data_IF_086856084009
#
_entry.id   IF_086856084009
#
_cell.length_a   1.000
_cell.length_b   1.000
_cell.length_c   1.000
_cell.angle_alpha   90.00
_cell.angle_beta   90.00
_cell.angle_gamma   90.00
#
_symmetry.space_group_name_H-M   'P 1'
#
loop_
_entity.id
_entity.type
_entity.pdbx_description
1 polymer ?
#
# COMPACT_ATOMS: atom_id res chain seq x y z
N UNK A 1 -3.16 -12.52 -10.19
CA UNK A 1 -4.18 -12.20 -9.31
C UNK A 1 -3.92 -12.65 -8.24
N UNK A 2 -3.72 -12.31 -6.78
CA UNK A 2 -4.20 -12.89 -5.09
C UNK A 2 -5.42 -12.32 -4.63
N UNK A 3 -5.97 -13.14 -4.56
CA UNK A 3 -7.51 -12.80 -4.17
C UNK A 3 -8.05 -13.17 -2.40
N UNK A 4 -7.01 -12.96 -2.06
CA UNK A 4 -7.19 -13.39 -0.63
C UNK A 4 -5.90 -12.49 0.75
N UNK A 5 -5.49 -11.29 0.08
CA UNK A 5 -5.00 -10.71 0.95
C UNK A 5 -5.28 -10.28 2.29
N UNK A 6 -4.57 -10.33 3.13
CA UNK A 6 -4.45 -10.48 4.35
C UNK A 6 -5.57 -11.66 4.98
N UNK A 7 -6.09 -11.02 6.49
CA UNK A 7 -6.77 -12.01 6.86
C UNK A 7 -7.94 -12.73 6.51
N UNK A 8 -8.77 -13.71 6.12
CA UNK A 8 -9.88 -14.25 5.74
C UNK A 8 -10.58 -15.37 6.52
N UNK A 9 -11.45 -14.76 7.21
CA UNK A 9 -12.43 -15.38 8.45
C UNK A 9 -13.10 -16.60 7.60
N UNK A 10 -13.86 -16.32 5.98
CA UNK A 10 -14.59 -17.49 5.93
C UNK A 10 -14.19 -18.63 5.36
N UNK A 11 -12.72 -18.10 4.90
CA UNK A 11 -12.32 -19.79 4.74
C UNK A 11 -11.47 -20.60 4.58
N UNK A 12 -11.21 -20.35 5.97
CA UNK A 12 -10.82 -21.18 7.08
C UNK A 12 -9.01 -20.82 6.79
N UNK A 13 -8.70 -21.77 7.31
CA UNK A 13 -6.62 -21.54 8.09
C UNK A 13 -6.06 -22.00 6.71
N UNK A 14 -6.51 -22.27 5.69
CA UNK A 14 -5.92 -22.63 4.35
C UNK A 14 -5.76 -21.65 3.22
N UNK A 15 -6.13 -20.71 3.71
CA UNK A 15 -7.00 -19.71 2.47
C UNK A 15 -6.42 -18.45 3.07
N UNK A 16 -5.13 -17.77 3.46
CA UNK A 16 -4.63 -16.40 4.41
C UNK A 16 -3.41 -15.83 3.52
N UNK A 17 -3.67 -15.08 3.24
CA UNK A 17 -2.62 -14.11 3.02
C UNK A 17 -1.84 -12.65 3.64
N UNK A 18 -1.45 -13.95 4.81
CA UNK A 18 -0.71 -12.79 5.47
C UNK A 18 0.95 -13.48 5.08
N UNK A 19 1.09 -13.66 4.10
CA UNK A 19 2.23 -14.29 4.04
C UNK A 19 2.62 -14.24 2.35
N UNK A 20 1.99 -13.55 1.35
CA UNK A 20 1.94 -13.50 -0.19
C UNK A 20 3.20 -12.64 -0.40
N UNK A 21 3.16 -11.07 0.16
CA UNK A 21 3.80 -9.91 0.15
C UNK A 21 5.81 -10.63 0.16
N UNK A 22 5.52 -11.12 1.74
CA UNK A 22 7.08 -11.91 2.05
C UNK A 22 7.60 -13.09 0.72
N UNK A 23 6.65 -13.85 0.42
CA UNK A 23 6.88 -15.22 -0.35
C UNK A 23 7.72 -14.34 -1.67
N UNK A 24 6.82 -13.68 -2.37
CA UNK A 24 6.59 -12.73 -4.06
C UNK A 24 7.99 -11.80 -3.97
N UNK A 25 8.20 -11.06 -2.51
CA UNK A 25 9.20 -10.23 -2.43
C UNK A 25 10.89 -10.83 -2.87
N UNK A 26 10.47 -12.28 -2.88
CA UNK A 26 11.88 -12.68 -2.94
C UNK A 26 12.11 -13.25 -4.38
N UNK A 27 10.92 -13.25 -5.18
CA UNK A 27 11.53 -13.60 -6.62
C UNK A 27 11.88 -12.28 -7.48
N UNK A 28 12.96 -12.95 -8.24
CA UNK A 28 13.66 -11.74 -9.01
C UNK A 28 12.38 -11.40 -9.83
N UNK A 29 12.68 -9.82 -10.31
CA UNK A 29 11.86 -8.80 -11.33
C UNK A 29 10.09 -9.22 -11.00
N UNK A 30 9.70 -9.57 -9.31
CA UNK A 30 8.41 -9.64 -9.42
C UNK A 30 8.08 -8.18 -9.23
N UNK A 31 6.92 -7.46 -9.51
CA UNK A 31 6.77 -6.57 -9.27
C UNK A 31 5.00 -6.87 -8.35
N UNK A 32 4.73 -6.07 -7.57
CA UNK A 32 3.42 -6.45 -6.74
C UNK A 32 2.94 -5.01 -6.31
N UNK A 33 1.52 -4.85 -6.55
CA UNK A 33 0.90 -4.03 -6.44
C UNK A 33 -0.56 -4.26 -5.27
N UNK A 34 -0.97 -3.13 -4.89
CA UNK A 34 -2.53 -3.41 -4.16
C UNK A 34 -3.18 -2.39 -4.11
N UNK A 35 -4.32 -2.95 -4.85
CA UNK A 35 -5.13 -1.62 -5.19
C UNK A 35 -6.21 -0.71 -4.04
N UNK A 36 -6.33 0.08 -3.53
CA UNK A 36 -7.21 0.76 -2.23
C UNK A 36 -8.80 0.46 -2.63
N UNK A 37 -8.97 0.79 -4.09
CA UNK A 37 -11.16 0.46 -4.04
C UNK A 37 -10.76 -0.39 -5.55
N UNK A 38 -12.24 -0.60 -5.97
CA UNK A 38 -12.50 -1.24 -7.25
C UNK A 38 -12.23 -0.19 -8.49
N UNK A 39 -11.83 0.87 -8.17
CA UNK A 39 -12.03 1.71 -9.53
C UNK A 39 -9.85 1.44 -9.57
N UNK A 40 -9.39 1.54 -8.87
CA UNK A 40 -7.65 1.56 -8.61
C UNK A 40 -7.04 -0.13 -9.05
N UNK A 41 -8.42 -0.98 -8.64
CA UNK A 41 -7.96 -2.29 -9.03
C UNK A 41 -8.45 -2.59 -10.57
N UNK A 42 -9.37 -1.42 -11.03
CA UNK A 42 -9.34 -2.05 -12.89
C UNK A 42 -8.32 -1.36 -13.26
N UNK A 43 -7.57 -0.18 -12.83
CA UNK A 43 -6.72 0.81 -13.63
C UNK A 43 -5.14 -0.28 -13.72
N UNK A 44 -4.96 -1.55 -12.30
CA UNK A 44 -4.03 -2.00 -12.08
C UNK A 44 -3.95 -3.33 -13.19
N UNK A 45 -5.40 -3.20 -13.43
CA UNK A 45 -5.47 -4.86 -13.95
C UNK A 45 -5.46 -4.28 -15.51
N UNK A 46 -5.64 -3.03 -15.89
CA UNK A 46 -5.23 -2.06 -17.52
C UNK A 46 -3.60 -2.28 -17.24
N UNK A 47 -3.19 -1.37 -16.35
CA UNK A 47 -1.80 -0.97 -16.88
C UNK A 47 -1.26 -2.39 -16.94
N UNK A 48 -1.31 -3.68 -16.08
CA UNK A 48 -0.56 -4.85 -16.17
C UNK A 48 -0.57 -5.32 -17.41
N UNK A 49 -1.51 -5.09 -18.11
CA UNK A 49 -2.20 -5.96 -19.44
C UNK A 49 -1.71 -4.99 -21.13
N UNK A 50 -1.86 -3.69 -20.56
CA UNK A 50 -1.45 -2.82 -21.72
C UNK A 50 -0.24 -2.20 -21.35
N UNK A 51 0.31 -1.98 -20.59
CA UNK A 51 1.42 -0.73 -20.23
C UNK A 51 2.91 -1.57 -19.16
N UNK A 52 2.60 -2.53 -18.89
CA UNK A 52 3.55 -3.53 -18.46
C UNK A 52 4.39 -4.51 -19.10
N UNK A 53 5.43 -4.63 -18.84
CA UNK A 53 6.05 -5.85 -19.72
C UNK A 53 7.10 -6.66 -18.72
N UNK A 54 6.55 -8.13 -18.05
CA UNK A 54 7.00 -8.28 -16.72
C UNK A 54 6.20 -8.91 -15.89
N UNK A 55 6.71 -10.21 -14.78
CA UNK A 55 5.77 -10.43 -14.18
C UNK A 55 5.79 -9.29 -12.89
N UNK A 56 3.83 -9.46 -12.70
CA UNK A 56 3.32 -8.86 -11.72
C UNK A 56 1.95 -9.38 -11.01
N UNK A 57 2.06 -9.39 -10.18
CA UNK A 57 1.00 -9.59 -8.96
C UNK A 57 0.33 -8.35 -8.57
N UNK A 58 -0.94 -8.62 -8.66
CA UNK A 58 -1.84 -7.51 -8.13
C UNK A 58 -2.72 -8.64 -6.90
N UNK A 59 -2.71 -7.94 -5.77
CA UNK A 59 -3.02 -8.28 -4.48
C UNK A 59 -4.24 -7.89 -3.43
N UNK A 60 -5.61 -8.37 -3.47
CA UNK A 60 -6.82 -7.44 -3.46
C UNK A 60 -7.32 -8.62 -2.17
N UNK A 61 -8.13 -8.09 -1.07
CA UNK A 61 -9.04 -8.87 -0.03
C UNK A 61 -9.77 -9.83 -0.78
N UNK A 62 -10.76 -10.79 -0.12
CA UNK A 62 -11.82 -11.51 -0.38
C UNK A 62 -12.73 -10.61 -0.29
N UNK A 63 -14.01 -10.21 -0.56
CA UNK A 63 -14.81 -9.95 -0.37
C UNK A 63 -15.50 -8.69 -1.28
N UNK A 64 -16.47 -7.65 -0.79
CA UNK A 64 -16.94 -6.59 -1.45
C UNK A 64 -15.67 -5.65 -1.41
N UNK A 65 -15.52 -4.99 -2.41
CA UNK A 65 -14.63 -4.26 -2.81
C UNK A 65 -14.98 -2.70 -2.16
N UNK A 66 -13.97 -2.02 -1.97
CA UNK A 66 -14.07 -0.38 -1.35
C UNK A 66 -14.39 0.13 -2.37
N UNK A 67 -15.87 1.00 -1.91
CA UNK A 67 -16.16 2.07 -2.85
C UNK A 67 -16.22 3.16 -2.87
N UNK A 68 -15.02 3.98 -1.42
CA UNK A 68 -14.65 5.37 -0.91
C UNK A 68 -13.61 5.80 -2.11
N UNK A 69 -12.77 7.06 -1.92
CA UNK A 69 -11.62 7.38 -2.29
C UNK A 69 -11.62 7.03 -3.99
N UNK A 70 -12.64 7.64 -4.30
CA UNK A 70 -13.24 8.01 -6.22
C UNK A 70 -12.47 9.29 -6.26
N UNK A 71 -12.36 10.35 -5.32
CA UNK A 71 -11.83 11.41 -5.65
C UNK A 71 -10.40 11.30 -5.90
N UNK A 72 -9.63 10.30 -5.35
CA UNK A 72 -7.97 10.25 -5.62
C UNK A 72 -8.07 8.91 -6.81
N UNK A 73 -7.94 9.87 -8.00
CA UNK A 73 -8.16 9.04 -9.39
C UNK A 73 -6.69 9.12 -10.21
N UNK A 74 -5.65 9.64 -9.34
CA UNK A 74 -4.25 9.96 -10.27
C UNK A 74 -4.06 8.38 -10.96
N UNK A 75 -3.66 8.22 -11.98
CA UNK A 75 -3.28 7.53 -13.09
C UNK A 75 -2.29 6.33 -12.51
N UNK A 76 -2.31 5.27 -12.68
CA UNK A 76 -1.62 4.08 -12.21
C UNK A 76 -0.20 4.01 -12.74
N UNK A 77 0.90 4.40 -12.28
CA UNK A 77 2.44 4.96 -12.73
C UNK A 77 3.40 3.70 -11.73
N UNK A 78 4.43 2.89 -13.13
CA UNK A 78 4.86 1.89 -12.41
C UNK A 78 5.85 2.38 -11.11
N UNK A 79 5.40 1.55 -9.60
CA UNK A 79 6.21 1.96 -8.37
C UNK A 79 5.81 3.02 -8.01
N UNK A 80 4.92 4.07 -8.32
CA UNK A 80 4.83 5.06 -8.24
C UNK A 80 3.63 4.88 -7.15
N UNK A 81 3.63 5.89 -5.79
CA UNK A 81 2.64 6.08 -4.78
C UNK A 81 1.73 7.51 -5.17
N UNK A 82 0.90 7.18 -4.35
CA UNK A 82 -0.50 8.82 -4.11
C UNK A 82 -0.77 9.21 -2.69
N UNK A 83 -0.16 10.49 -2.91
CA UNK A 83 -0.23 11.43 -1.70
C UNK A 83 -2.07 11.51 -1.77
N UNK A 84 -2.61 11.25 -0.94
CA UNK A 84 -4.37 11.41 -0.74
C UNK A 84 -4.26 12.52 -0.33
N UNK A 85 -3.46 12.66 0.72
CA UNK A 85 -4.02 13.75 2.06
C UNK A 85 -2.05 14.74 2.34
N UNK A 86 -2.34 15.69 1.80
CA UNK A 86 -0.85 16.59 2.82
C UNK A 86 -1.40 17.27 4.03
N UNK A 87 -0.67 16.72 5.18
CA UNK A 87 -0.31 17.38 6.69
C UNK A 87 0.98 17.71 6.68
N UNK A 88 0.89 18.69 7.85
CA UNK A 88 2.82 19.39 8.02
C UNK A 88 3.26 18.02 9.20
N UNK A 89 4.20 18.48 9.41
CA UNK A 89 5.37 17.73 9.43
C UNK A 89 5.14 16.54 10.81
N UNK A 90 3.78 16.43 11.37
CA UNK A 90 3.79 15.39 12.40
C UNK A 90 3.92 13.90 11.75
N UNK A 91 2.92 13.51 11.01
CA UNK A 91 2.82 11.65 11.05
C UNK A 91 2.72 11.51 9.52
N UNK A 92 3.33 11.11 8.60
CA UNK A 92 2.80 10.34 7.79
C UNK A 92 2.66 8.79 7.89
N UNK A 93 1.05 8.19 7.05
CA UNK A 93 0.62 7.05 6.85
C UNK A 93 0.99 6.59 5.25
N UNK A 94 1.63 5.40 5.83
CA UNK A 94 1.85 4.81 4.40
C UNK A 94 1.04 3.76 4.27
N UNK A 95 0.05 3.47 3.79
CA UNK A 95 -1.13 2.52 3.73
C UNK A 95 -0.96 1.54 2.14
N UNK A 96 -1.15 0.59 2.32
CA UNK A 96 -1.33 -0.66 1.10
C UNK A 96 -2.30 -1.21 1.21
N UNK A 97 -3.16 -0.96 0.07
CA UNK A 97 -4.24 -1.74 -0.33
C UNK A 97 -5.45 -1.45 0.36
N UNK A 98 -5.70 -2.53 0.95
CA UNK A 98 -7.55 -2.32 1.63
C UNK A 98 -6.53 -1.44 3.14
N UNK A 99 -5.76 -1.30 3.85
CA UNK A 99 -5.61 -0.86 4.69
C UNK A 99 -5.50 0.84 4.64
N UNK A 100 -5.92 1.39 3.13
CA UNK A 100 -6.20 2.65 3.28
C UNK A 100 -7.10 3.85 3.67
N UNK A 101 -8.19 2.56 3.88
CA UNK A 101 -9.44 3.37 4.65
C UNK A 101 -9.21 2.94 6.14
N UNK A 102 -8.34 1.55 6.46
CA UNK A 102 -8.24 1.64 8.06
C UNK A 102 -7.20 3.25 8.21
N UNK A 103 -6.11 3.31 7.62
CA UNK A 103 -5.36 4.31 7.91
C UNK A 103 -6.05 6.15 7.48
N UNK A 104 -7.15 6.02 7.00
CA UNK A 104 -7.71 6.94 6.85
C UNK A 104 -8.47 7.37 8.06
N UNK A 105 -9.28 6.22 8.54
CA UNK A 105 -10.02 6.27 9.78
C UNK A 105 -8.65 6.88 11.04
N UNK A 106 -7.93 6.30 11.32
CA UNK A 106 -6.54 6.78 12.21
C UNK A 106 -5.94 8.36 11.73
N UNK A 107 -5.94 8.26 10.22
CA UNK A 107 -5.74 9.81 10.25
C UNK A 107 -6.70 10.68 10.52
N UNK A 108 -8.08 10.85 10.65
CA UNK A 108 -9.22 11.79 11.43
C UNK A 108 -8.95 11.47 12.91
N UNK A 109 -9.10 10.26 13.51
CA UNK A 109 -8.35 10.28 14.87
C UNK A 109 -7.46 11.38 15.54
N UNK A 110 -6.23 11.00 15.13
CA UNK A 110 -5.15 11.78 14.50
C UNK A 110 -5.34 12.74 14.84
N UNK A 111 -5.76 13.86 13.60
CA UNK A 111 -6.22 14.77 13.36
C UNK A 111 -7.13 15.89 15.09
N UNK A 112 -7.97 14.89 15.52
CA UNK A 112 -8.77 15.34 16.24
C UNK A 112 -8.46 15.58 17.38
N UNK A 113 -7.18 14.85 17.53
CA UNK A 113 -5.91 15.52 18.72
C UNK A 113 -5.01 16.45 18.33
N UNK A 114 -5.37 16.74 17.40
CA UNK A 114 -4.41 18.10 16.93
C UNK A 114 -2.87 17.75 16.42
N UNK A 115 -2.62 16.72 16.13
CA UNK A 115 -2.16 16.01 14.90
C UNK A 115 -1.81 16.43 13.40
N UNK A 116 -0.88 16.81 12.72
CA UNK A 116 -1.27 16.94 11.18
C UNK A 116 -0.59 15.68 10.46
N UNK A 117 -1.33 15.17 9.88
CA UNK A 117 -1.17 13.93 9.00
C UNK A 117 -1.15 13.87 7.66
N UNK A 118 -0.17 13.24 7.13
CA UNK A 118 0.12 12.60 5.34
C UNK A 118 -0.64 11.23 5.33
N UNK A 119 -1.67 11.36 4.28
CA UNK A 119 -1.80 10.15 4.33
C UNK A 119 -1.23 9.55 2.64
N UNK A 120 -1.04 8.35 2.80
CA UNK A 120 0.04 8.29 1.18
C UNK A 120 -0.62 6.49 1.19
N UNK A 121 -1.51 6.49 0.16
CA UNK A 121 -1.84 5.33 -0.79
C UNK A 121 -0.60 4.66 -1.29
N UNK A 122 0.36 3.44 -1.15
CA UNK A 122 1.47 3.09 -1.36
C UNK A 122 1.52 2.82 -2.69
N UNK A 123 0.35 1.79 -3.14
CA UNK A 123 0.23 1.32 -4.45
C UNK A 123 1.07 0.17 -4.49
N UNK A 124 2.32 -0.13 -4.47
CA UNK A 124 3.56 -0.89 -4.71
C UNK A 124 4.11 -1.01 -3.77
N UNK A 125 4.55 -2.35 -3.49
CA UNK A 125 5.28 -3.47 -2.72
C UNK A 125 7.06 -2.98 -3.58
N UNK A 126 6.53 -3.49 -4.43
CA UNK A 126 8.07 -3.78 -5.12
C UNK A 126 7.87 -3.65 -6.59
N UNK A 127 8.59 -2.31 -6.99
CA UNK A 127 9.63 -1.50 -6.62
C UNK A 127 8.72 -0.47 -5.55
N UNK A 128 9.51 -0.42 -4.18
CA UNK A 128 8.89 0.65 -3.40
C UNK A 128 8.81 2.07 -4.15
N UNK A 129 8.15 3.25 -4.06
CA UNK A 129 8.44 4.36 -4.53
C UNK A 129 9.51 5.14 -3.11
N UNK A 130 10.52 5.27 -3.95
CA UNK A 130 11.61 5.81 -3.22
C UNK A 130 11.87 7.23 -2.79
N UNK A 131 11.71 7.70 -3.99
CA UNK A 131 11.26 9.52 -3.76
C UNK A 131 10.27 10.27 -3.33
N UNK A 132 9.19 9.34 -3.11
CA UNK A 132 7.87 9.43 -2.03
C UNK A 132 8.36 9.01 -0.22
N UNK A 133 9.00 7.81 -0.34
CA UNK A 133 9.50 7.93 0.74
C UNK A 133 10.45 8.89 1.56
N UNK A 134 11.55 9.12 0.89
CA UNK A 134 12.54 10.64 0.56
C UNK A 134 11.53 11.64 1.29
N UNK A 135 10.82 12.28 0.74
CA UNK A 135 9.89 13.19 0.74
C UNK A 135 9.55 13.33 2.26
N UNK A 136 8.83 11.81 2.74
CA UNK A 136 8.03 12.03 4.08
C UNK A 136 9.09 11.71 5.14
N UNK A 137 10.09 11.27 4.52
CA UNK A 137 11.44 10.98 6.21
C UNK A 137 12.13 12.31 5.87
N UNK A 138 11.81 13.56 5.03
CA UNK A 138 12.65 14.54 5.34
C UNK A 138 11.69 15.63 6.18
N UNK A 139 10.57 15.63 6.00
CA UNK A 139 9.23 16.16 5.93
C UNK A 139 8.49 16.11 7.58
N UNK A 140 8.63 14.89 7.85
CA UNK A 140 7.65 14.26 9.11
C UNK A 140 8.70 13.91 10.36
N UNK A 141 7.91 13.93 11.40
CA UNK A 141 8.74 13.65 12.68
C UNK A 141 8.59 12.02 12.81
N UNK A 142 7.14 11.54 12.23
CA UNK A 142 6.93 9.57 12.23
C UNK A 142 6.66 9.18 11.15
N UNK A 143 7.19 8.52 10.63
CA UNK A 143 6.23 7.25 9.69
C UNK A 143 5.58 6.06 9.86
N UNK A 144 4.90 6.02 9.30
CA UNK A 144 3.66 4.87 9.51
C UNK A 144 3.34 3.89 8.53
N UNK A 145 4.01 2.54 8.78
CA UNK A 145 3.53 1.69 7.24
C UNK A 145 2.09 1.04 7.90
N UNK A 146 1.12 0.87 6.92
CA UNK A 146 0.28 -0.03 7.37
C UNK A 146 -0.34 -1.15 6.09
N UNK A 147 0.14 -2.30 6.36
CA UNK A 147 -0.11 -3.44 5.29
C UNK A 147 -0.94 -4.61 6.19
N UNK A 148 -1.83 -5.54 5.68
CA UNK A 148 -2.00 -6.83 6.23
C UNK A 148 -0.93 -8.19 5.41
N UNK A 149 0.09 -7.89 6.44
CA UNK A 149 1.32 -9.33 6.54
C UNK A 149 1.51 -9.16 7.42
N UNK A 150 2.66 -10.28 7.31
CA UNK A 150 3.47 -10.57 8.38
C UNK A 150 5.17 -9.47 8.17
N UNK A 151 5.55 -9.51 9.43
CA UNK A 151 6.45 -8.07 9.69
C UNK A 151 7.70 -8.86 8.56
N UNK A 152 8.23 -9.84 8.92
CA UNK A 152 9.51 -10.55 7.87
C UNK A 152 8.93 -10.33 6.75
N UNK A 153 9.92 -9.69 5.27
CA UNK A 153 9.81 -9.58 4.06
C UNK A 153 8.19 -8.69 3.37
N UNK A 154 7.98 -7.46 4.76
CA UNK A 154 6.46 -7.05 4.39
C UNK A 154 7.10 -5.92 3.96
N UNK A 155 6.27 -5.05 3.37
CA UNK A 155 5.76 -3.46 3.35
C UNK A 155 6.81 -2.40 4.00
N UNK A 156 6.43 -2.85 5.14
CA UNK A 156 6.98 -1.91 6.07
C UNK A 156 8.83 -2.22 6.40
N UNK A 157 8.49 -3.63 6.47
CA UNK A 157 10.51 -4.34 6.81
C UNK A 157 11.32 -3.72 5.44
N UNK A 158 10.74 -3.37 4.31
CA UNK A 158 11.26 -3.21 2.82
C UNK A 158 11.65 -1.43 3.01
N UNK A 159 10.40 -0.72 3.36
CA UNK A 159 10.52 0.78 4.17
C UNK A 159 11.28 1.25 5.26
N UNK A 160 11.60 0.21 6.24
CA UNK A 160 12.67 0.49 6.80
C UNK A 160 13.92 0.26 7.03
N UNK A 161 14.07 -0.86 6.06
CA UNK A 161 15.42 -1.20 5.70
C UNK A 161 15.81 -0.37 4.67
N UNK A 162 14.86 0.83 3.49
CA UNK A 162 15.57 1.71 2.39
C UNK A 162 15.57 2.73 3.54
N UNK A 163 15.53 3.22 4.16
CA UNK A 163 15.80 4.05 4.91
C UNK A 163 16.64 4.31 6.47
N UNK A 164 17.23 2.72 6.23
CA UNK A 164 18.70 3.04 7.20
C UNK A 164 19.34 2.83 6.53
N UNK A 165 19.28 2.23 4.77
CA UNK A 165 20.56 1.90 4.38
C UNK A 165 21.17 3.84 3.45
N UNK A 166 19.77 4.60 3.60
CA UNK A 166 20.45 6.31 3.36
C UNK A 166 21.11 6.64 4.02
#
# INVERSE_FOLDING_TARGET
AIDRAGLVGSDGETHQGIFDISFLSSIPNMTICAPKNDTELKEMIRFAVEDFNGPIAIRYPRGSACLSFHEFDAPVEYGKSEVMYTGDNDIALLALGSMVAAADNVRNSLMAEGYTVTLVNARFVKPIDKDMIDAVCQNHKLIVTLEENVSSGGFGRTVCQYVSDS
#
